data_IF_007857904493
#
_entry.id   IF_007857904493
#
_cell.length_a   1.000
_cell.length_b   1.000
_cell.length_c   1.000
_cell.angle_alpha   90.00
_cell.angle_beta   90.00
_cell.angle_gamma   90.00
#
_symmetry.space_group_name_H-M   'P 1'
#
loop_
_entity.id
_entity.type
_entity.pdbx_description
1 polymer ?
#
# COMPACT_ATOMS: atom_id res chain seq x y z
N UNK A 1 -24.11 -3.90 -33.15
CA UNK A 1 -23.08 -4.71 -32.68
C UNK A 1 -22.72 -5.04 -31.05
N UNK A 2 -23.28 -6.01 -30.31
CA UNK A 2 -23.58 -5.58 -28.56
C UNK A 2 -21.84 -5.45 -28.28
N UNK A 3 -22.07 -4.58 -27.08
CA UNK A 3 -21.05 -4.73 -25.89
C UNK A 3 -21.68 -4.92 -24.71
N UNK A 4 -22.06 -5.85 -24.05
CA UNK A 4 -22.87 -6.17 -23.26
C UNK A 4 -22.24 -5.57 -21.81
N UNK A 5 -22.59 -4.31 -21.05
CA UNK A 5 -22.29 -4.10 -19.77
C UNK A 5 -22.42 -5.00 -18.69
N UNK A 6 -21.82 -5.63 -18.83
CA UNK A 6 -21.65 -6.79 -17.51
C UNK A 6 -21.16 -5.61 -16.42
N UNK A 7 -22.53 -4.93 -15.34
CA UNK A 7 -22.05 -4.31 -14.35
C UNK A 7 -22.19 -5.67 -13.23
N UNK A 8 -21.07 -6.23 -12.58
CA UNK A 8 -21.06 -7.45 -11.79
C UNK A 8 -20.88 -6.22 -10.64
N UNK A 9 -21.43 -5.88 -9.92
CA UNK A 9 -21.92 -5.47 -8.65
C UNK A 9 -21.41 -6.13 -7.41
N UNK A 10 -20.07 -6.07 -7.33
CA UNK A 10 -19.37 -7.31 -6.38
C UNK A 10 -19.11 -5.84 -5.22
N UNK A 11 -20.26 -5.43 -4.47
CA UNK A 11 -19.62 -4.84 -3.59
C UNK A 11 -19.05 -5.77 -1.88
N UNK A 12 -17.67 -5.68 -2.28
CA UNK A 12 -16.90 -5.26 -0.54
C UNK A 12 -17.84 -5.05 0.45
N UNK A 13 -18.20 -5.42 1.32
CA UNK A 13 -18.33 -4.72 2.66
C UNK A 13 -16.95 -4.22 3.31
N UNK A 14 -17.39 -3.10 3.67
CA UNK A 14 -16.55 -2.40 4.26
C UNK A 14 -15.25 -2.64 4.88
N UNK A 15 -13.99 -2.47 4.02
CA UNK A 15 -12.65 -3.15 4.48
C UNK A 15 -12.41 -2.44 5.79
N UNK A 16 -12.48 -2.73 7.00
CA UNK A 16 -12.39 -2.04 7.92
C UNK A 16 -10.97 -2.45 8.35
N UNK A 17 -10.21 -1.41 7.77
CA UNK A 17 -8.52 -1.58 8.14
C UNK A 17 -8.03 -0.65 9.46
N UNK A 18 -8.61 -1.20 10.43
CA UNK A 18 -8.18 -0.87 11.75
C UNK A 18 -6.40 -1.21 12.13
N UNK A 19 -6.35 0.66 11.74
CA UNK A 19 -5.25 0.88 11.98
C UNK A 19 -5.33 1.48 13.40
N UNK A 20 -4.83 0.49 14.51
CA UNK A 20 -4.76 0.74 15.63
C UNK A 20 -2.94 1.63 15.77
N UNK A 21 -3.11 2.19 16.00
CA UNK A 21 -1.89 3.49 16.67
C UNK A 21 -2.02 3.55 18.06
N UNK A 22 -1.01 2.25 19.08
CA UNK A 22 -0.40 2.11 19.95
C UNK A 22 0.17 3.71 19.85
N UNK A 23 -0.62 4.07 21.24
CA UNK A 23 0.44 5.24 22.35
C UNK A 23 -0.66 6.10 22.73
N UNK A 24 -1.50 5.81 24.17
CA UNK A 24 -1.21 6.35 25.21
C UNK A 24 0.09 6.26 26.33
N UNK A 25 0.73 6.77 26.80
CA UNK A 25 1.50 6.26 28.24
C UNK A 25 1.06 5.54 29.20
N UNK A 26 -0.69 5.42 29.16
CA UNK A 26 -1.19 4.82 30.09
C UNK A 26 -2.33 3.56 29.84
N UNK A 27 -1.91 3.46 28.84
CA UNK A 27 -1.89 1.56 28.11
C UNK A 27 -3.31 1.48 27.54
N UNK A 28 -4.08 2.50 27.48
CA UNK A 28 -5.52 2.93 27.05
C UNK A 28 -5.18 2.49 25.12
N UNK A 29 -6.17 1.99 24.77
CA UNK A 29 -6.48 2.10 23.30
C UNK A 29 -7.43 2.94 22.51
N UNK A 30 -7.37 4.12 22.44
CA UNK A 30 -8.15 4.94 21.84
C UNK A 30 -8.78 5.14 20.60
N UNK A 31 -10.19 4.72 20.53
CA UNK A 31 -10.49 4.63 18.92
C UNK A 31 -11.00 6.21 18.41
N UNK A 32 -9.91 6.49 17.80
CA UNK A 32 -10.00 7.38 17.04
C UNK A 32 -9.54 7.57 16.01
N UNK A 33 -10.57 7.02 14.81
CA UNK A 33 -9.97 7.08 13.25
C UNK A 33 -10.23 8.69 12.41
N UNK A 34 -9.03 9.02 12.85
CA UNK A 34 -8.44 10.35 11.94
C UNK A 34 -8.92 10.14 10.53
N UNK A 35 -9.35 11.61 10.25
CA UNK A 35 -9.90 11.52 8.63
C UNK A 35 -8.59 11.08 7.84
N UNK A 36 -7.31 11.59 8.39
CA UNK A 36 -5.98 11.01 7.92
C UNK A 36 -5.83 9.12 7.58
N UNK A 37 -6.47 8.89 8.67
CA UNK A 37 -6.01 7.19 8.73
C UNK A 37 -7.27 6.79 8.06
N UNK A 38 -8.54 7.03 7.88
CA UNK A 38 -9.65 6.60 6.66
C UNK A 38 -8.55 7.10 5.35
N UNK A 39 -8.66 8.06 4.82
CA UNK A 39 -8.02 8.17 3.41
C UNK A 39 -7.03 7.01 3.24
N UNK A 40 -6.01 6.79 4.13
CA UNK A 40 -4.63 5.55 4.23
C UNK A 40 -5.55 4.66 3.72
N UNK A 41 -6.43 3.93 4.53
CA UNK A 41 -7.10 3.18 4.97
C UNK A 41 -7.94 2.69 3.49
N UNK A 42 -8.22 3.58 2.99
CA UNK A 42 -9.45 3.98 1.45
C UNK A 42 -8.21 4.05 0.45
N UNK A 43 -7.43 4.50 0.42
CA UNK A 43 -6.05 3.67 -0.32
C UNK A 43 -5.44 2.40 -0.79
N UNK A 44 -5.69 1.89 0.48
CA UNK A 44 -5.18 0.46 0.75
C UNK A 44 -6.11 -0.39 -0.14
N UNK A 45 -7.41 0.10 0.91
CA UNK A 45 -8.86 -0.61 0.66
C UNK A 45 -9.02 -0.95 -0.93
N UNK A 46 -9.00 -0.08 -1.97
CA UNK A 46 -8.79 0.38 -3.50
C UNK A 46 -7.90 -0.08 -4.31
N UNK A 47 -6.44 0.04 -3.61
CA UNK A 47 -5.52 -1.25 -4.15
C UNK A 47 -5.66 -2.57 -3.83
N UNK A 48 -6.47 -3.11 -3.14
CA UNK A 48 -5.99 -4.49 -2.86
C UNK A 48 -7.69 -5.06 -3.66
N UNK A 49 -8.52 -4.03 -3.92
CA UNK A 49 -9.49 -4.59 -5.20
C UNK A 49 -9.22 -4.54 -6.46
N UNK A 50 -8.65 -3.60 -6.24
CA UNK A 50 -8.16 -3.50 -7.81
C UNK A 50 -7.25 -5.08 -8.14
N UNK A 51 -6.16 -5.16 -7.01
CA UNK A 51 -5.50 -6.65 -7.14
C UNK A 51 -6.29 -7.83 -7.11
N UNK A 52 -7.42 -8.06 -5.88
CA UNK A 52 -7.73 -9.20 -6.37
C UNK A 52 -8.79 -9.48 -7.05
N UNK A 53 -9.03 -11.07 -7.46
CA UNK A 53 -9.93 -11.63 -8.27
C UNK A 53 -10.82 -12.08 -7.48
N UNK A 54 -11.81 -11.09 -7.12
CA UNK A 54 -13.04 -11.11 -6.18
C UNK A 54 -14.27 -11.87 -6.95
N UNK A 55 -13.80 -12.09 -8.42
CA UNK A 55 -15.03 -13.16 -8.99
C UNK A 55 -14.67 -13.98 -8.53
N UNK A 56 -14.08 -14.77 -8.48
CA UNK A 56 -13.80 -15.78 -7.96
C UNK A 56 -14.40 -16.41 -6.53
N UNK A 57 -14.85 -15.58 -5.60
CA UNK A 57 -14.92 -15.59 -4.62
C UNK A 57 -16.28 -14.99 -3.84
N UNK A 58 -17.54 -14.74 -4.86
CA UNK A 58 -18.58 -14.71 -4.60
C UNK A 58 -19.77 -14.95 -3.41
N UNK A 59 -19.02 -15.45 -2.53
CA UNK A 59 -19.90 -15.78 -1.06
C UNK A 59 -18.78 -15.32 0.02
N UNK A 60 -17.55 -14.99 -0.23
CA UNK A 60 -16.44 -14.63 0.84
C UNK A 60 -16.28 -13.41 0.82
N UNK A 61 -16.11 -13.38 2.14
CA UNK A 61 -15.99 -12.33 3.23
C UNK A 61 -14.49 -11.64 3.16
N UNK A 62 -13.66 -10.86 3.09
CA UNK A 62 -12.17 -10.87 3.15
C UNK A 62 -11.99 -9.66 4.50
N UNK A 63 -11.37 -9.73 5.28
CA UNK A 63 -11.31 -9.02 7.07
C UNK A 63 -9.86 -8.71 6.55
N UNK A 64 -8.72 -7.33 6.58
CA UNK A 64 -7.69 -7.00 6.42
C UNK A 64 -7.71 -6.09 7.61
N UNK A 65 -6.82 -6.70 8.60
CA UNK A 65 -6.38 -5.70 9.35
C UNK A 65 -5.06 -5.23 10.00
N UNK A 66 -4.66 -4.24 9.81
CA UNK A 66 -3.22 -3.73 9.83
C UNK A 66 -2.52 -3.00 11.14
N UNK A 67 -2.28 -3.58 11.78
CA UNK A 67 -1.65 -2.83 13.11
C UNK A 67 -0.17 -2.94 12.96
N UNK A 68 -0.25 -1.17 13.28
CA UNK A 68 1.09 -0.16 13.23
C UNK A 68 1.35 -0.46 14.68
N UNK A 69 2.62 -1.38 14.46
CA UNK A 69 3.61 -1.14 16.15
C UNK A 69 4.04 -0.60 16.32
N UNK A 70 5.06 0.21 15.48
CA UNK A 70 5.88 1.67 15.02
C UNK A 70 5.59 2.42 14.00
N UNK A 71 5.89 3.48 13.86
CA UNK A 71 6.07 4.50 12.44
C UNK A 71 7.20 5.34 12.66
N UNK A 72 8.01 4.95 11.71
CA UNK A 72 9.13 5.46 11.84
C UNK A 72 9.15 6.39 10.01
N UNK A 73 7.75 7.07 9.74
CA UNK A 73 7.74 6.97 8.37
C UNK A 73 7.72 5.78 7.58
N UNK A 74 6.96 6.37 6.06
CA UNK A 74 6.58 5.65 4.86
C UNK A 74 5.46 5.01 5.48
N UNK A 75 4.68 5.62 6.38
CA UNK A 75 3.59 4.15 6.42
C UNK A 75 2.72 3.65 5.62
N UNK A 76 2.07 4.40 4.72
CA UNK A 76 1.09 4.07 3.34
C UNK A 76 1.68 2.97 2.81
N UNK A 77 3.17 3.21 2.48
CA UNK A 77 3.92 2.40 1.78
C UNK A 77 3.64 0.59 2.56
N UNK A 78 4.32 0.95 3.96
CA UNK A 78 4.50 -0.33 4.74
C UNK A 78 3.12 -0.87 5.00
N UNK A 79 1.93 -0.07 4.64
CA UNK A 79 0.60 -0.82 5.01
C UNK A 79 -0.09 -1.52 4.02
N UNK A 80 0.43 -0.92 2.23
CA UNK A 80 0.31 -1.21 1.36
C UNK A 80 1.08 -2.86 1.31
N UNK A 81 2.45 -2.75 1.40
CA UNK A 81 3.35 -4.04 1.15
C UNK A 81 3.24 -5.15 2.45
N UNK A 82 2.69 -5.01 4.00
CA UNK A 82 1.65 -5.49 4.63
C UNK A 82 0.92 -6.19 3.92
N UNK A 83 0.14 -5.61 3.74
CA UNK A 83 -1.40 -6.03 2.63
C UNK A 83 -0.86 -7.17 1.70
N UNK A 84 0.06 -6.49 1.04
CA UNK A 84 -0.03 -7.46 -0.10
C UNK A 84 0.86 -9.20 0.30
N UNK A 85 1.41 -8.84 0.95
CA UNK A 85 1.89 -9.95 1.77
C UNK A 85 1.07 -10.80 3.02
N UNK A 86 0.35 -10.39 3.64
CA UNK A 86 -1.26 -10.67 3.76
C UNK A 86 -2.10 -11.77 2.97
N UNK A 87 -2.04 -11.07 2.11
CA UNK A 87 -3.03 -11.51 0.84
C UNK A 87 -2.46 -12.79 0.03
N UNK A 88 -0.79 -12.72 -0.04
CA UNK A 88 -0.64 -13.79 -1.03
C UNK A 88 0.05 -15.02 0.29
N UNK A 89 0.05 -14.83 1.73
CA UNK A 89 0.12 -15.71 2.51
C UNK A 89 -1.01 -16.44 2.70
N UNK A 90 -2.31 -15.52 3.02
CA UNK A 90 -3.69 -16.02 2.69
C UNK A 90 -4.03 -17.37 1.64
N UNK A 91 -3.08 -16.81 0.87
CA UNK A 91 -3.40 -17.89 -0.83
C UNK A 91 -4.75 -17.08 -1.64
N UNK A 92 -4.70 -16.33 -1.77
CA UNK A 92 -6.09 -15.55 -2.12
C UNK A 92 -5.63 -15.66 -3.79
N UNK A 93 -6.49 -15.57 -4.81
CA UNK A 93 -6.05 -15.12 -6.41
C UNK A 93 -5.95 -14.00 -6.06
N UNK A 94 -5.28 -13.50 -6.67
CA UNK A 94 -4.65 -12.16 -7.20
C UNK A 94 -4.05 -11.83 -8.55
N UNK A 95 -4.70 -11.26 -9.64
CA UNK A 95 -4.30 -10.74 -10.54
C UNK A 95 -2.79 -10.72 -11.21
N UNK A 96 -2.29 -9.57 -10.08
CA UNK A 96 -0.79 -9.35 -9.69
C UNK A 96 -0.59 -9.18 -8.34
N UNK A 97 0.57 -8.79 -7.92
CA UNK A 97 1.14 -8.40 -6.66
C UNK A 97 1.02 -7.23 -6.84
N UNK A 98 1.31 -6.16 -5.69
CA UNK A 98 1.75 -4.98 -6.13
C UNK A 98 2.49 -4.68 -4.64
N UNK A 99 3.36 -3.59 -4.28
CA UNK A 99 4.01 -2.60 -3.29
C UNK A 99 4.05 -0.92 -3.31
N UNK A 100 3.80 -0.75 -2.09
CA UNK A 100 3.63 0.86 -1.91
C UNK A 100 5.49 1.12 -1.65
N UNK A 101 5.75 1.99 -2.24
CA UNK A 101 6.83 2.92 -2.44
C UNK A 101 6.58 4.38 -1.69
N UNK A 102 7.43 5.12 -0.80
CA UNK A 102 6.80 5.68 -0.65
C UNK A 102 8.58 7.01 -1.17
N UNK A 103 8.10 8.32 -1.71
CA UNK A 103 9.60 9.11 -1.58
C UNK A 103 8.68 10.94 -1.28
N UNK A 104 9.82 11.29 -0.53
CA UNK A 104 9.89 12.54 0.00
C UNK A 104 10.41 13.81 -1.08
N UNK A 105 10.38 14.68 -1.45
CA UNK A 105 10.82 15.83 -1.86
C UNK A 105 11.25 16.68 -0.80
N UNK A 106 12.94 17.09 -0.41
CA UNK A 106 13.30 18.37 0.12
C UNK A 106 13.43 19.50 -0.54
N UNK A 107 13.85 20.27 0.91
CA UNK A 107 12.99 21.60 -0.17
C UNK A 107 14.48 22.14 -1.22
N UNK A 108 15.56 21.16 -1.41
CA UNK A 108 16.59 21.54 -2.09
C UNK A 108 16.00 21.17 -4.12
N UNK A 109 14.79 19.77 -3.59
CA UNK A 109 14.64 19.08 -4.59
C UNK A 109 15.19 17.96 -4.79
N UNK A 110 15.70 17.30 -3.52
CA UNK A 110 16.66 15.70 -3.64
C UNK A 110 15.09 14.96 -3.16
N UNK A 111 15.40 13.59 -3.84
CA UNK A 111 13.96 12.86 -4.05
C UNK A 111 14.74 11.51 -2.95
N UNK A 112 14.05 11.20 -2.08
CA UNK A 112 14.27 9.87 -1.24
C UNK A 112 13.67 9.50 -1.30
N UNK A 113 13.51 7.93 -1.33
CA UNK A 113 12.82 7.11 -1.59
C UNK A 113 12.93 6.50 -0.05
N UNK A 114 11.83 5.82 0.30
CA UNK A 114 11.25 4.63 1.57
C UNK A 114 12.04 6.26 2.91
N UNK A 115 11.40 7.63 3.05
CA UNK A 115 11.84 8.11 3.53
C UNK A 115 11.48 8.03 5.01
N UNK A 116 12.75 8.29 6.53
CA UNK A 116 12.43 8.17 7.80
C UNK A 116 11.37 9.50 8.19
N UNK A 117 10.67 9.07 9.53
CA UNK A 117 9.42 9.94 9.66
C UNK A 117 10.10 11.77 10.33
N UNK A 118 11.57 11.80 10.51
CA UNK A 118 12.34 12.76 10.35
C UNK A 118 12.60 12.98 8.88
N UNK A 119 12.67 12.71 7.94
CA UNK A 119 12.81 13.06 6.04
C UNK A 119 11.79 13.52 6.30
N UNK A 120 10.59 12.81 6.42
CA UNK A 120 9.37 13.20 5.89
C UNK A 120 8.53 14.70 6.71
N UNK A 121 9.24 14.77 7.85
CA UNK A 121 8.60 16.47 8.18
C UNK A 121 9.22 17.48 7.83
N UNK A 122 11.13 17.07 7.45
CA UNK A 122 11.87 18.22 6.86
C UNK A 122 11.35 18.03 5.00
N UNK A 123 10.61 17.23 4.38
CA UNK A 123 10.08 17.34 3.26
C UNK A 123 9.38 18.40 2.85
N UNK A 124 9.26 18.80 1.77
CA UNK A 124 8.40 19.69 1.05
C UNK A 124 7.35 19.04 0.49
N UNK A 125 7.34 17.97 0.29
CA UNK A 125 6.33 17.24 -0.07
C UNK A 125 6.42 15.55 0.02
N UNK A 126 5.48 14.72 0.02
CA UNK A 126 5.44 13.58 -0.14
C UNK A 126 4.58 12.97 -0.92
N UNK A 127 5.54 11.50 -1.37
CA UNK A 127 3.94 10.67 -2.72
C UNK A 127 4.44 9.62 -2.06
N UNK A 128 3.32 8.56 -1.87
CA UNK A 128 3.36 7.36 -2.06
C UNK A 128 2.55 7.03 -3.11
N UNK A 129 3.23 5.97 -4.10
CA UNK A 129 2.47 5.19 -5.16
C UNK A 129 2.55 3.83 -4.91
N UNK A 130 1.66 3.16 -5.54
CA UNK A 130 1.06 1.37 -5.37
C UNK A 130 1.63 0.84 -6.91
N UNK A 131 2.22 0.07 -6.64
CA UNK A 131 3.05 -0.57 -8.13
C UNK A 131 2.96 -1.48 -8.22
N UNK A 132 2.19 -1.60 -9.50
CA UNK A 132 2.31 -3.71 -9.44
C UNK A 132 3.31 -4.15 -10.28
N UNK A 133 3.16 -5.72 -10.00
CA UNK A 133 4.74 -6.77 -10.35
C UNK A 133 4.89 -6.82 -11.73
N UNK A 134 3.84 -6.46 -12.58
CA UNK A 134 3.29 -7.33 -13.74
C UNK A 134 4.19 -6.20 -14.78
N UNK A 135 3.20 -5.53 -14.64
CA UNK A 135 3.22 -3.93 -15.80
C UNK A 135 4.20 -2.75 -15.37
N UNK A 136 4.51 -2.90 -13.81
CA UNK A 136 4.88 -1.72 -13.37
C UNK A 136 3.84 -0.67 -13.54
N UNK A 137 2.89 -0.65 -13.81
CA UNK A 137 1.90 0.52 -13.42
C UNK A 137 1.65 0.88 -11.79
N UNK A 138 1.34 1.97 -12.18
CA UNK A 138 1.12 2.96 -10.49
C UNK A 138 -0.44 2.33 -10.59
N UNK A 139 -1.03 1.72 -9.80
CA UNK A 139 -2.34 1.59 -9.32
C UNK A 139 -3.00 2.49 -8.52
N UNK A 140 -2.34 3.11 -7.37
CA UNK A 140 -2.80 3.80 -6.42
C UNK A 140 -1.58 5.18 -6.87
N UNK A 141 -1.83 6.85 -6.49
CA UNK A 141 -0.71 7.06 -5.86
C UNK A 141 -1.43 8.63 -4.79
N UNK A 142 -0.71 8.64 -4.14
CA UNK A 142 -1.21 9.50 -2.58
C UNK A 142 -0.12 10.33 -2.86
N UNK A 143 -0.53 12.03 -2.58
CA UNK A 143 0.43 13.22 -2.69
C UNK A 143 -0.27 13.98 -1.80
N UNK A 144 0.89 14.83 -1.14
CA UNK A 144 1.00 15.77 -0.03
C UNK A 144 2.09 16.93 -0.41
N UNK A 145 1.56 18.00 -0.01
CA UNK A 145 2.79 19.08 -0.10
C UNK A 145 2.71 19.50 -1.23
N UNK A 146 3.76 20.23 -1.71
CA UNK A 146 4.22 20.87 -3.26
C UNK A 146 5.51 20.54 -4.04
N UNK A 147 4.96 20.17 -5.71
CA UNK A 147 5.88 19.94 -6.39
C UNK A 147 5.43 20.18 -7.29
N UNK A 148 6.54 19.67 -8.84
CA UNK A 148 5.75 20.22 -9.93
C UNK A 148 6.02 18.94 -10.66
N UNK A 149 5.71 19.14 -11.89
CA UNK A 149 5.18 17.95 -12.75
C UNK A 149 6.57 17.15 -13.01
N UNK A 150 7.54 17.57 -13.21
CA UNK A 150 9.03 17.07 -13.39
C UNK A 150 9.62 16.38 -11.99
N UNK A 151 8.88 16.80 -10.70
CA UNK A 151 9.50 16.18 -9.65
C UNK A 151 8.71 14.85 -9.41
N UNK A 152 7.45 14.94 -9.89
CA UNK A 152 6.64 13.66 -10.01
C UNK A 152 6.70 12.98 -10.82
N UNK A 153 7.18 12.85 -12.28
CA UNK A 153 7.85 12.41 -12.85
C UNK A 153 8.93 11.18 -12.65
N UNK A 154 10.08 11.82 -11.66
CA UNK A 154 11.11 11.40 -11.59
C UNK A 154 10.64 10.65 -9.64
N UNK A 155 10.02 10.86 -9.42
CA UNK A 155 9.41 9.98 -8.47
C UNK A 155 8.65 8.81 -8.64
N UNK A 156 7.76 8.56 -9.29
CA UNK A 156 7.37 7.59 -10.43
C UNK A 156 8.46 7.07 -10.71
N UNK A 157 9.11 7.35 -11.44
CA UNK A 157 10.53 6.79 -12.02
C UNK A 157 11.01 5.79 -11.07
N UNK A 158 11.74 6.61 -9.83
CA UNK A 158 12.34 6.44 -8.55
C UNK A 158 11.50 4.96 -7.84
N UNK A 159 10.46 5.12 -7.99
CA UNK A 159 9.25 4.16 -7.00
C UNK A 159 9.52 2.70 -7.72
N UNK A 160 8.98 3.24 -9.01
CA UNK A 160 8.87 1.84 -10.28
C UNK A 160 10.58 1.27 -9.53
N UNK A 161 11.81 1.78 -9.85
CA UNK A 161 12.77 1.06 -9.68
C UNK A 161 13.21 0.47 -8.13
N UNK A 162 12.41 1.30 -7.47
CA UNK A 162 12.87 0.82 -6.12
C UNK A 162 11.68 -1.01 -5.93
N UNK A 163 10.52 -0.58 -6.60
CA UNK A 163 9.70 -1.79 -6.73
C UNK A 163 9.88 -3.14 -6.80
N UNK A 164 11.30 -3.19 -7.73
CA UNK A 164 12.05 -4.19 -8.55
C UNK A 164 12.18 -4.83 -6.74
N UNK A 165 13.50 -4.20 -6.09
CA UNK A 165 13.87 -4.81 -4.74
C UNK A 165 12.46 -5.18 -3.99
N UNK A 166 11.66 -4.43 -3.58
CA UNK A 166 10.43 -5.19 -3.00
C UNK A 166 9.51 -6.11 -3.21
N UNK A 167 9.79 -6.24 -4.54
CA UNK A 167 9.21 -7.44 -5.42
C UNK A 167 9.90 -8.77 -4.83
N UNK A 168 11.68 -8.28 -5.33
CA UNK A 168 12.77 -9.48 -4.79
C UNK A 168 12.32 -10.18 -3.80
N UNK A 169 12.39 -9.10 -3.07
CA UNK A 169 12.06 -9.41 -1.19
C UNK A 169 11.25 -10.15 -0.75
N UNK A 170 9.93 -9.95 -1.76
CA UNK A 170 8.52 -10.59 -1.38
C UNK A 170 8.69 -12.26 -1.92
N UNK A 171 9.65 -12.26 -3.13
CA UNK A 171 9.81 -13.66 -3.59
C UNK A 171 10.31 -14.53 -2.76
N UNK A 172 11.49 -13.87 -2.25
CA UNK A 172 12.51 -14.73 -1.49
C UNK A 172 12.40 -14.08 0.28
N UNK A 173 11.23 -14.04 0.57
CA UNK A 173 10.46 -14.35 1.44
C UNK A 173 9.36 -15.47 1.78
N UNK A 174 9.02 -15.44 0.62
CA UNK A 174 7.61 -16.46 -0.03
C UNK A 174 8.49 -17.83 0.15
N UNK A 175 9.70 -17.92 -0.99
CA UNK A 175 10.24 -18.98 -0.68
C UNK A 175 11.26 -19.65 0.73
N UNK A 176 12.02 -18.50 1.19
CA UNK A 176 12.35 -19.32 2.68
C UNK A 176 10.83 -19.51 3.59
N UNK A 177 9.72 -19.68 3.55
CA UNK A 177 8.68 -20.25 4.49
C UNK A 177 8.44 -21.50 3.81
N UNK A 178 8.27 -21.32 2.31
CA UNK A 178 8.38 -23.09 1.66
C UNK A 178 9.25 -23.90 1.52
N UNK A 179 10.99 -23.13 1.57
CA UNK A 179 12.02 -24.34 1.76
C UNK A 179 11.96 -24.56 3.01
N UNK A 180 11.34 -24.39 4.09
CA UNK A 180 11.17 -25.15 5.68
C UNK A 180 10.36 -25.94 6.13
N UNK A 181 9.56 -26.03 5.05
CA UNK A 181 8.39 -27.37 5.12
C UNK A 181 8.68 -28.40 3.89
N UNK A 182 9.79 -28.84 3.24
CA UNK A 182 9.93 -29.74 2.07
C UNK A 182 11.61 -30.08 3.24
#
# INVERSE_FOLDING_TARGET
NHKVSASNNVSLREFGCEQNLLSRPDGSASFVQGVREQSQEQCVRETCEAALLLSLHPRSSLTLILQVLHDDGSLLSCCLNAACMALMDAGLSMSCLFCGVTCAIGADGDIIADPTAAQEKESRALMTFAIDSTERRVMMSSTKGSFSVQELQECVAVSQKASEKVFQFYRDSVRRRYSKNL
#
